data_IF_171045004567
#
_entry.id   IF_171045004567
#
_cell.length_a   1.000
_cell.length_b   1.000
_cell.length_c   1.000
_cell.angle_alpha   90.00
_cell.angle_beta   90.00
_cell.angle_gamma   90.00
#
_symmetry.space_group_name_H-M   'P 1'
#
loop_
_entity.id
_entity.type
_entity.pdbx_description
1 polymer ?
#
# COMPACT_ATOMS: atom_id res chain seq x y z
N UNK A 1 -23.70 -13.04 22.19
CA UNK A 1 -22.23 -13.58 21.44
C UNK A 1 -22.98 -12.80 20.76
N UNK A 2 -22.06 -11.86 19.98
CA UNK A 2 -22.12 -10.58 18.96
C UNK A 2 -21.85 -11.49 18.01
N UNK A 3 -23.00 -11.24 16.52
CA UNK A 3 -22.80 -11.29 15.24
C UNK A 3 -22.21 -10.23 14.88
N UNK A 4 -21.14 -10.17 13.93
CA UNK A 4 -20.65 -8.99 13.65
C UNK A 4 -21.82 -9.07 12.50
N UNK A 5 -21.97 -8.09 12.25
CA UNK A 5 -22.80 -7.84 10.47
C UNK A 5 -21.97 -7.25 9.81
N UNK A 6 -21.37 -7.88 8.90
CA UNK A 6 -20.21 -7.54 8.18
C UNK A 6 -21.26 -6.04 7.42
N UNK A 7 -21.13 -4.93 7.21
CA UNK A 7 -21.08 -3.80 6.62
C UNK A 7 -21.19 -3.52 5.07
N UNK A 8 -21.88 -3.43 4.79
CA UNK A 8 -22.19 -3.78 2.76
C UNK A 8 -21.31 -2.88 2.39
N UNK A 9 -21.04 -1.40 2.77
CA UNK A 9 -20.28 -0.42 2.15
C UNK A 9 -18.57 -1.12 2.36
N UNK A 10 -18.45 -1.25 3.77
CA UNK A 10 -16.64 -2.25 3.85
C UNK A 10 -16.85 -3.41 2.37
N UNK A 11 -18.04 -4.03 2.27
CA UNK A 11 -17.50 -5.25 1.23
C UNK A 11 -17.57 -4.35 -0.41
N UNK A 12 -18.25 -2.72 -0.50
CA UNK A 12 -18.16 -2.50 -1.74
C UNK A 12 -16.82 -1.62 -1.70
N UNK A 13 -16.01 -1.02 -0.25
CA UNK A 13 -14.66 -0.50 -0.71
C UNK A 13 -13.76 -1.38 -1.36
N UNK A 14 -13.72 -2.53 -0.76
CA UNK A 14 -12.81 -3.64 -1.10
C UNK A 14 -12.90 -4.36 -2.53
N UNK A 15 -13.93 -3.75 -3.01
CA UNK A 15 -14.35 -4.25 -4.95
C UNK A 15 -13.25 -3.52 -5.74
N UNK A 16 -12.29 -2.40 -5.35
CA UNK A 16 -11.65 -2.03 -6.36
C UNK A 16 -10.19 -1.81 -5.82
N UNK A 17 -9.84 -2.85 -5.15
CA UNK A 17 -8.18 -2.99 -5.09
C UNK A 17 -7.76 -3.75 -6.27
N UNK A 18 -6.93 -2.97 -6.83
CA UNK A 18 -6.24 -3.48 -7.90
C UNK A 18 -4.72 -4.40 -7.79
N UNK A 19 -4.69 -5.09 -7.38
CA UNK A 19 -3.66 -5.66 -7.00
C UNK A 19 -2.46 -5.60 -8.05
N UNK A 20 -1.14 -5.17 -7.59
CA UNK A 20 -0.22 -4.97 -9.07
C UNK A 20 1.07 -5.53 -8.06
N UNK A 21 1.70 -6.24 -9.48
CA UNK A 21 3.10 -7.16 -9.29
C UNK A 21 4.42 -6.09 -9.08
N UNK A 22 5.19 -5.70 -8.27
CA UNK A 22 5.88 -4.99 -8.59
C UNK A 22 7.43 -5.40 -8.84
N UNK A 23 8.14 -6.18 -9.08
CA UNK A 23 9.80 -6.22 -9.82
C UNK A 23 10.41 -5.06 -8.58
N UNK A 24 10.98 -5.98 -8.09
CA UNK A 24 12.32 -4.66 -7.69
C UNK A 24 13.29 -6.10 -7.25
N UNK A 25 14.59 -5.13 -7.79
CA UNK A 25 16.02 -6.01 -7.31
C UNK A 25 16.39 -5.62 -5.55
N UNK A 26 16.97 -7.22 -5.77
CA UNK A 26 17.32 -7.47 -4.21
C UNK A 26 17.72 -6.51 -3.33
N UNK A 27 18.59 -5.53 -3.85
CA UNK A 27 19.16 -4.33 -2.71
C UNK A 27 17.87 -3.45 -2.69
N UNK A 28 16.97 -3.12 -3.58
CA UNK A 28 15.48 -2.26 -3.64
C UNK A 28 14.92 -3.10 -2.21
N UNK A 29 14.80 -3.94 -2.82
CA UNK A 29 13.82 -5.20 -1.53
C UNK A 29 14.28 -5.22 0.09
N UNK A 30 15.82 -5.20 -0.01
CA UNK A 30 16.58 -4.93 1.48
C UNK A 30 16.45 -3.55 2.18
N UNK A 31 16.51 -2.92 1.33
CA UNK A 31 16.07 -1.04 1.84
C UNK A 31 14.97 -1.28 2.37
N UNK A 32 14.00 -1.21 0.98
CA UNK A 32 12.59 -1.58 1.67
C UNK A 32 11.96 -1.92 3.33
N UNK A 33 12.69 -2.87 3.12
CA UNK A 33 12.19 -4.22 4.40
C UNK A 33 13.06 -3.34 5.56
N UNK A 34 13.93 -3.14 5.76
CA UNK A 34 14.65 -1.90 6.74
C UNK A 34 14.22 -1.08 7.33
N UNK A 35 13.83 0.03 6.34
CA UNK A 35 12.44 1.02 6.26
C UNK A 35 10.87 0.84 6.51
N UNK A 36 10.63 -0.19 6.07
CA UNK A 36 9.39 -0.90 6.75
C UNK A 36 9.32 -1.24 8.43
N UNK A 37 10.36 -1.80 8.72
CA UNK A 37 10.81 -2.16 10.05
C UNK A 37 10.78 -0.58 10.87
N UNK A 38 11.93 -0.34 10.86
CA UNK A 38 12.31 1.76 11.31
C UNK A 38 10.72 1.65 11.54
N UNK A 39 9.53 2.09 10.27
CA UNK A 39 8.47 2.75 10.49
C UNK A 39 7.21 2.23 11.09
N UNK A 40 7.33 0.74 11.50
CA UNK A 40 6.34 -0.04 11.55
C UNK A 40 5.07 0.11 10.99
N UNK A 41 5.86 -0.41 9.38
CA UNK A 41 4.78 -0.03 8.04
C UNK A 41 4.87 -1.50 7.03
N UNK A 42 3.91 -2.00 6.88
CA UNK A 42 3.77 -3.05 5.73
C UNK A 42 4.31 -2.58 4.40
N UNK A 43 5.41 -3.28 3.50
CA UNK A 43 5.99 -3.46 2.46
C UNK A 43 4.78 -2.49 1.56
N UNK A 44 3.42 -2.74 1.38
CA UNK A 44 3.01 -2.36 0.50
C UNK A 44 2.15 -1.09 0.93
N UNK A 45 2.15 -0.63 2.07
CA UNK A 45 1.77 0.97 2.61
C UNK A 45 2.80 1.77 2.76
N UNK A 46 3.88 1.63 2.44
CA UNK A 46 5.33 1.87 2.20
C UNK A 46 5.46 2.64 0.83
N UNK A 47 5.31 1.29 -0.43
CA UNK A 47 5.38 1.47 -1.45
C UNK A 47 3.78 2.33 -2.06
N UNK A 48 3.33 2.41 -1.85
CA UNK A 48 2.01 2.83 -2.23
C UNK A 48 2.43 4.53 -1.59
N UNK A 49 2.69 4.70 -0.73
CA UNK A 49 3.10 6.19 -0.11
C UNK A 49 4.35 6.68 -1.12
N UNK A 50 5.24 5.87 -1.41
CA UNK A 50 6.35 6.41 -2.49
C UNK A 50 6.13 6.57 -3.89
N UNK A 51 5.11 5.85 -4.60
CA UNK A 51 4.28 6.20 -5.66
C UNK A 51 3.61 7.13 -5.69
N UNK A 52 2.64 7.47 -5.06
CA UNK A 52 1.90 8.69 -4.72
C UNK A 52 2.84 9.74 -4.63
N UNK A 53 4.02 9.75 -3.58
CA UNK A 53 4.89 11.06 -3.61
C UNK A 53 5.20 11.00 -5.04
N UNK A 54 6.02 10.73 -5.88
CA UNK A 54 6.34 10.40 -6.84
C UNK A 54 5.61 10.81 -7.88
N UNK A 55 3.97 10.69 -8.08
CA UNK A 55 3.34 11.11 -9.14
C UNK A 55 2.86 12.50 -8.29
N UNK A 56 2.88 12.57 -7.41
CA UNK A 56 2.68 14.11 -7.05
C UNK A 56 3.84 15.19 -7.16
N UNK A 57 5.07 14.35 -7.06
CA UNK A 57 6.20 15.47 -7.20
C UNK A 57 6.05 15.99 -9.17
N UNK A 58 5.88 14.76 -10.07
CA UNK A 58 5.74 14.73 -11.27
C UNK A 58 4.70 15.89 -11.63
N UNK A 59 3.23 15.96 -10.60
CA UNK A 59 2.68 16.39 -11.35
C UNK A 59 1.39 16.03 -12.00
N UNK A 60 1.41 14.61 -11.76
CA UNK A 60 0.57 13.53 -12.84
C UNK A 60 -0.41 13.22 -11.46
N UNK A 61 -0.64 13.56 -10.52
CA UNK A 61 -1.93 13.75 -9.65
C UNK A 61 -1.78 15.04 -8.55
N UNK A 62 -2.76 15.60 -8.60
CA UNK A 62 -2.96 16.70 -7.30
C UNK A 62 -3.31 16.33 -5.70
#
# INVERSE_FOLDING_TARGET
>A
MSEIKENATEKRMRKKLVQVQVGLSDDIRTVLQEKCAELGQTEAALVRMLVMKGLREMGAIS
#
